data_IF_713480075642
#
_entry.id   IF_713480075642
#
_cell.length_a   1.000
_cell.length_b   1.000
_cell.length_c   1.000
_cell.angle_alpha   90.00
_cell.angle_beta   90.00
_cell.angle_gamma   90.00
#
_symmetry.space_group_name_H-M   'P 1'
#
loop_
_entity.id
_entity.type
_entity.pdbx_description
1 polymer ?
#
# COMPACT_ATOMS: atom_id res chain seq x y z
N UNK A 1 63.47 120.96 -15.40
CA UNK A 1 63.28 119.47 -15.10
C UNK A 1 62.69 119.25 -14.90
N UNK A 2 61.93 119.79 -13.44
CA UNK A 2 60.84 119.39 -12.67
C UNK A 2 59.37 119.39 -12.95
N UNK A 3 58.73 120.22 -13.79
CA UNK A 3 58.10 120.58 -14.84
C UNK A 3 57.34 119.58 -15.68
N UNK A 4 58.22 118.71 -16.08
CA UNK A 4 58.24 117.81 -17.37
C UNK A 4 58.04 116.33 -16.58
N UNK A 5 58.79 116.19 -15.48
CA UNK A 5 58.80 115.20 -14.69
C UNK A 5 56.92 115.03 -13.61
N UNK A 6 56.64 116.18 -13.65
CA UNK A 6 55.82 116.24 -12.95
C UNK A 6 54.41 116.15 -13.66
N UNK A 7 54.51 116.26 -15.13
CA UNK A 7 53.25 116.18 -16.15
C UNK A 7 53.59 114.80 -16.66
N UNK A 8 54.65 113.99 -16.22
CA UNK A 8 54.42 112.89 -16.97
C UNK A 8 53.75 111.93 -15.61
N UNK A 9 54.56 112.20 -14.45
CA UNK A 9 53.75 111.71 -13.43
C UNK A 9 52.04 111.68 -13.37
N UNK A 10 51.63 112.72 -13.58
CA UNK A 10 50.18 113.43 -13.77
C UNK A 10 49.54 112.04 -14.94
N UNK A 11 50.37 112.04 -16.10
CA UNK A 11 49.50 111.34 -17.26
C UNK A 11 49.49 109.69 -16.94
N UNK A 12 50.54 109.26 -16.01
CA UNK A 12 50.30 107.99 -15.57
C UNK A 12 49.24 107.32 -14.35
N UNK A 13 49.16 108.70 -13.58
CA UNK A 13 48.44 108.88 -12.85
C UNK A 13 46.83 108.51 -13.35
N UNK A 14 46.79 109.75 -14.20
CA UNK A 14 45.18 109.67 -15.04
C UNK A 14 45.05 108.36 -15.64
N UNK A 15 45.99 107.25 -16.41
CA UNK A 15 45.71 106.21 -16.81
C UNK A 15 45.77 105.17 -15.74
N UNK A 16 46.21 105.05 -14.87
CA UNK A 16 45.76 104.10 -13.88
C UNK A 16 44.51 104.19 -13.09
N UNK A 17 44.25 105.66 -12.92
CA UNK A 17 42.88 105.70 -12.49
C UNK A 17 41.97 105.40 -13.40
N UNK A 18 41.68 105.65 -14.91
CA UNK A 18 40.93 105.47 -15.75
C UNK A 18 41.16 103.85 -16.24
N UNK A 19 42.10 102.91 -15.42
CA UNK A 19 42.21 101.68 -15.84
C UNK A 19 41.11 101.14 -14.68
N UNK A 20 41.68 101.67 -13.51
CA UNK A 20 40.89 101.02 -12.02
C UNK A 20 39.91 101.11 -12.10
N UNK A 21 39.13 102.62 -12.44
CA UNK A 21 37.70 102.64 -12.91
C UNK A 21 37.04 101.82 -13.97
N UNK A 22 37.94 101.79 -14.77
CA UNK A 22 37.37 100.30 -15.79
C UNK A 22 37.37 98.92 -14.97
N UNK A 23 38.45 98.54 -13.91
CA UNK A 23 37.99 97.63 -13.32
C UNK A 23 36.88 96.90 -12.33
N UNK A 24 36.69 98.52 -11.43
CA UNK A 24 35.57 98.92 -10.47
C UNK A 24 33.97 98.60 -11.24
N UNK A 25 34.24 99.26 -12.57
CA UNK A 25 32.82 98.70 -13.42
C UNK A 25 32.66 97.76 -13.75
N UNK A 26 33.72 97.19 -13.84
CA UNK A 26 33.54 95.55 -14.48
C UNK A 26 33.21 94.44 -13.47
N UNK A 27 33.60 94.95 -12.21
CA UNK A 27 33.49 93.82 -10.75
C UNK A 27 32.27 94.37 -11.04
N UNK A 28 31.70 95.52 -10.77
CA UNK A 28 29.97 96.16 -10.51
C UNK A 28 29.30 94.98 -11.60
N UNK A 29 29.33 95.07 -12.52
CA UNK A 29 28.70 94.23 -13.89
C UNK A 29 28.56 92.65 -13.13
N UNK A 30 29.77 92.03 -13.17
CA UNK A 30 29.91 90.38 -12.43
C UNK A 30 29.95 90.49 -11.22
N UNK A 31 29.28 91.13 -10.10
CA UNK A 31 28.25 91.10 -9.30
C UNK A 31 26.87 90.88 -9.42
N UNK A 32 26.68 92.10 -10.41
CA UNK A 32 25.45 91.80 -10.50
C UNK A 32 24.92 90.70 -11.11
N UNK A 33 25.61 90.39 -12.09
CA UNK A 33 25.76 89.06 -12.78
C UNK A 33 24.98 88.18 -11.90
N UNK A 34 26.30 87.79 -10.78
CA UNK A 34 26.44 86.80 -10.05
C UNK A 34 24.85 87.40 -8.79
N UNK A 35 24.76 87.82 -8.30
CA UNK A 35 23.29 88.46 -7.71
C UNK A 35 22.08 87.37 -8.19
N UNK A 36 21.85 88.07 -9.56
CA UNK A 36 20.93 87.61 -10.52
C UNK A 36 21.13 85.95 -10.68
N UNK A 37 21.89 85.34 -10.77
CA UNK A 37 21.82 83.89 -10.97
C UNK A 37 21.77 83.14 -9.74
N UNK A 38 21.96 83.54 -8.57
CA UNK A 38 21.73 83.35 -6.78
C UNK A 38 20.48 83.17 -6.77
N UNK A 39 19.87 84.97 -7.41
CA UNK A 39 18.65 84.90 -7.55
C UNK A 39 17.63 83.46 -8.06
N UNK A 40 18.22 83.38 -9.31
CA UNK A 40 17.57 82.27 -9.65
C UNK A 40 17.70 81.18 -9.66
N UNK A 41 18.71 80.71 -8.67
CA UNK A 41 19.17 79.42 -8.06
C UNK A 41 18.32 79.09 -6.95
N UNK A 42 17.80 80.02 -6.11
CA UNK A 42 17.25 80.26 -5.13
C UNK A 42 15.82 79.71 -5.05
N UNK A 43 15.09 80.20 -6.39
CA UNK A 43 13.83 79.79 -7.19
C UNK A 43 13.87 78.56 -7.36
N UNK A 44 14.81 77.96 -8.20
CA UNK A 44 15.18 76.67 -8.25
C UNK A 44 14.94 75.83 -7.35
N UNK A 45 15.64 76.39 -6.04
CA UNK A 45 15.31 74.83 -4.85
C UNK A 45 14.33 75.34 -4.07
N UNK A 46 13.74 76.50 -4.68
CA UNK A 46 12.34 76.43 -3.84
C UNK A 46 11.71 75.72 -4.37
N UNK A 47 11.31 75.68 -5.74
CA UNK A 47 9.99 75.11 -6.68
C UNK A 47 10.94 73.59 -6.51
N UNK A 48 11.79 73.26 -6.33
CA UNK A 48 12.40 71.76 -6.08
C UNK A 48 11.81 71.24 -4.72
N UNK A 49 12.28 71.89 -3.64
CA UNK A 49 11.72 71.94 -2.33
C UNK A 49 9.87 71.41 -1.98
N UNK A 50 8.93 72.21 -2.59
CA UNK A 50 7.93 72.62 -3.36
C UNK A 50 7.22 71.03 -3.53
N UNK A 51 7.97 70.80 -4.75
CA UNK A 51 7.71 69.75 -5.60
C UNK A 51 8.47 68.26 -4.78
N UNK A 52 9.52 68.26 -4.22
CA UNK A 52 9.29 66.95 -3.26
C UNK A 52 8.43 67.14 -2.02
N UNK A 53 8.01 67.99 -1.59
CA UNK A 53 7.09 68.46 -0.67
C UNK A 53 5.78 67.69 -1.11
N UNK A 54 5.19 68.01 -2.24
CA UNK A 54 4.26 67.34 -2.89
C UNK A 54 4.53 65.78 -2.84
N UNK A 55 5.63 65.28 -3.31
CA UNK A 55 5.47 63.70 -3.95
C UNK A 55 5.97 62.55 -2.16
N UNK A 56 6.57 63.22 -1.36
CA UNK A 56 6.48 62.96 -0.11
C UNK A 56 5.09 62.37 0.63
N UNK A 57 4.08 63.99 0.20
CA UNK A 57 2.48 63.61 0.94
C UNK A 57 2.07 62.34 0.49
N UNK A 58 2.14 62.29 -1.28
CA UNK A 58 1.30 61.64 -2.24
C UNK A 58 2.06 60.10 -1.59
N UNK A 59 3.53 59.85 -1.59
CA UNK A 59 4.07 58.76 -1.24
C UNK A 59 3.42 58.34 0.69
N UNK A 60 2.90 59.09 1.11
CA UNK A 60 2.71 58.53 2.72
C UNK A 60 1.42 58.12 2.71
N UNK A 61 0.47 59.09 2.05
CA UNK A 61 -1.10 58.87 1.49
C UNK A 61 -0.81 56.78 0.87
N UNK A 62 -0.54 56.93 0.10
CA UNK A 62 0.23 55.59 -0.97
C UNK A 62 0.72 54.85 -0.14
N UNK A 63 1.45 54.82 0.96
CA UNK A 63 2.30 53.69 2.39
C UNK A 63 1.07 53.98 3.00
N UNK A 64 -0.16 55.03 3.67
CA UNK A 64 -1.23 54.51 4.29
C UNK A 64 -2.07 53.49 3.60
N UNK A 65 -2.89 53.61 2.59
CA UNK A 65 -3.54 52.96 2.30
C UNK A 65 -2.94 51.39 2.15
N UNK A 66 -2.01 50.96 1.32
CA UNK A 66 -1.58 49.89 1.20
C UNK A 66 -1.13 49.48 2.91
N UNK A 67 -1.17 50.21 4.18
CA UNK A 67 -1.25 49.30 5.30
C UNK A 67 -2.38 49.02 5.78
N UNK A 68 -3.59 49.95 5.13
CA UNK A 68 -4.84 49.52 5.43
C UNK A 68 -5.45 48.29 4.91
N UNK A 69 -4.91 48.06 3.76
CA UNK A 69 -5.30 46.95 2.35
C UNK A 69 -4.86 45.54 3.35
N UNK A 70 -3.73 45.69 3.67
CA UNK A 70 -2.83 44.85 4.15
C UNK A 70 -3.21 44.13 5.55
N UNK A 71 -4.03 44.92 6.00
CA UNK A 71 -4.31 44.81 7.58
C UNK A 71 -5.79 43.94 7.20
N UNK A 72 -6.35 44.24 6.36
CA UNK A 72 -7.85 44.02 5.36
C UNK A 72 -7.60 42.44 5.21
N UNK A 73 -6.82 42.34 4.40
CA UNK A 73 -6.08 40.85 3.66
C UNK A 73 -5.70 39.83 4.89
N UNK A 74 -5.01 40.68 5.82
CA UNK A 74 -4.36 39.52 7.66
C UNK A 74 -5.85 39.10 7.69
N UNK A 75 -6.97 39.49 7.92
CA UNK A 75 -7.91 39.56 8.29
C UNK A 75 -9.44 38.47 8.05
N UNK A 76 -9.02 38.45 6.37
CA UNK A 76 -9.57 38.06 5.62
C UNK A 76 -9.29 36.65 5.38
N UNK A 77 -7.89 36.27 5.74
CA UNK A 77 -7.13 35.29 5.66
C UNK A 77 -7.33 34.05 7.17
N UNK A 78 -7.64 35.11 7.93
CA UNK A 78 -7.59 34.16 9.38
C UNK A 78 -8.91 33.80 9.60
N UNK A 79 -10.32 34.61 8.86
CA UNK A 79 -11.38 34.11 8.68
C UNK A 79 -11.43 32.48 7.94
N UNK A 80 -10.91 32.43 6.76
CA UNK A 80 -10.74 31.95 6.15
C UNK A 80 -9.91 29.97 6.58
N UNK A 81 -8.82 30.49 7.56
CA UNK A 81 -8.22 29.76 8.10
C UNK A 81 -9.24 28.76 8.91
N UNK A 82 -9.67 29.96 9.98
CA UNK A 82 -10.68 29.06 10.87
C UNK A 82 -11.74 28.27 10.68
N UNK A 83 -12.82 28.93 9.46
CA UNK A 83 -13.76 28.26 8.52
C UNK A 83 -12.56 26.74 7.73
N UNK A 84 -11.32 26.79 7.54
CA UNK A 84 -11.01 25.40 6.95
C UNK A 84 -10.76 24.29 8.15
N UNK A 85 -10.15 25.06 9.16
CA UNK A 85 -9.99 24.07 10.52
C UNK A 85 -11.19 23.58 11.12
N UNK A 86 -12.08 23.80 11.13
CA UNK A 86 -14.14 23.97 11.28
C UNK A 86 -14.10 22.41 10.39
N UNK A 87 -13.85 22.32 8.57
CA UNK A 87 -14.10 21.46 8.44
C UNK A 87 -12.85 20.59 8.35
N UNK A 88 -11.73 20.60 8.42
CA UNK A 88 -10.71 19.75 8.75
C UNK A 88 -11.57 18.80 10.19
N UNK A 89 -12.14 19.63 10.91
CA UNK A 89 -12.26 18.74 12.37
C UNK A 89 -13.47 18.00 12.06
N UNK A 90 -14.57 18.02 11.29
CA UNK A 90 -15.66 17.52 11.15
C UNK A 90 -15.25 16.55 10.13
N UNK A 91 -14.30 16.55 9.32
CA UNK A 91 -14.29 15.33 8.37
C UNK A 91 -13.52 14.46 9.34
N UNK A 92 -12.42 14.83 10.21
CA UNK A 92 -11.77 14.01 10.91
C UNK A 92 -12.94 13.23 11.89
N UNK A 93 -13.43 13.65 12.63
CA UNK A 93 -15.12 12.88 13.52
C UNK A 93 -15.51 11.99 12.52
N UNK A 94 -15.73 12.70 11.38
CA UNK A 94 -16.39 11.91 10.49
C UNK A 94 -15.94 10.06 10.23
N UNK A 95 -14.51 10.63 9.80
CA UNK A 95 -13.53 9.29 9.52
C UNK A 95 -13.13 8.75 10.82
N UNK A 96 -12.92 8.67 11.71
CA UNK A 96 -12.88 8.27 13.00
C UNK A 96 -14.40 7.45 13.52
N UNK A 97 -15.51 8.31 12.87
CA UNK A 97 -16.75 7.42 13.74
C UNK A 97 -16.99 5.82 12.48
N UNK A 98 -16.33 5.97 10.76
CA UNK A 98 -16.47 5.40 10.17
C UNK A 98 -15.18 4.09 10.28
N UNK A 99 -14.16 4.36 10.74
CA UNK A 99 -13.05 3.59 11.26
C UNK A 99 -13.45 2.75 12.49
N UNK A 100 -14.13 3.43 13.56
CA UNK A 100 -14.55 2.57 14.36
C UNK A 100 -15.43 1.34 13.94
N UNK A 101 -16.64 2.07 12.95
CA UNK A 101 -17.51 1.05 12.74
C UNK A 101 -17.09 -0.45 11.92
N UNK A 102 -15.40 0.14 10.74
CA UNK A 102 -15.08 -0.59 10.26
C UNK A 102 -13.73 -1.85 11.40
N UNK A 103 -13.42 -1.51 12.29
CA UNK A 103 -13.05 -2.14 13.28
C UNK A 103 -13.82 -3.15 14.22
N UNK A 104 -15.19 -2.18 14.63
CA UNK A 104 -16.30 -3.67 14.48
C UNK A 104 -16.38 -4.68 13.54
N UNK A 105 -16.47 -4.90 12.29
CA UNK A 105 -16.51 -5.54 11.05
C UNK A 105 -15.26 -6.40 11.42
N UNK A 106 -14.05 -6.01 11.38
CA UNK A 106 -13.16 -6.99 11.37
C UNK A 106 -12.66 -8.09 12.54
N UNK A 107 -13.01 -7.68 13.37
CA UNK A 107 -13.08 -8.61 14.78
C UNK A 107 -14.19 -9.95 14.71
N UNK A 108 -14.94 -9.99 13.24
CA UNK A 108 -15.13 -11.24 12.81
C UNK A 108 -14.47 -12.34 12.11
N UNK A 109 -13.28 -12.66 13.13
CA UNK A 109 -12.50 -13.64 12.48
C UNK A 109 -12.81 -14.84 13.35
N UNK A 110 -14.32 -15.43 13.09
CA UNK A 110 -15.17 -16.36 13.15
C UNK A 110 -14.06 -17.58 13.37
N UNK A 111 -13.13 -18.88 13.94
CA UNK A 111 -12.94 -19.93 13.73
C UNK A 111 -14.08 -20.80 13.69
N UNK A 112 -14.83 -20.96 12.81
CA UNK A 112 -16.12 -22.21 13.09
C UNK A 112 -15.59 -23.32 12.76
N UNK A 113 -15.34 -24.16 14.14
CA UNK A 113 -15.02 -25.58 13.61
C UNK A 113 -16.05 -26.18 13.47
N UNK A 114 -16.22 -26.57 12.31
CA UNK A 114 -17.26 -27.77 11.83
C UNK A 114 -16.43 -29.34 11.92
N UNK A 115 -16.82 -30.09 12.82
CA UNK A 115 -16.09 -31.33 13.04
C UNK A 115 -17.34 -32.21 11.76
N UNK A 116 -16.31 -32.98 10.73
CA UNK A 116 -16.56 -33.60 9.79
C UNK A 116 -16.08 -34.82 10.22
N UNK A 117 -16.69 -36.29 9.74
CA UNK A 117 -16.50 -37.77 9.51
C UNK A 117 -16.24 -38.23 8.83
N UNK A 118 -15.52 -39.41 8.43
CA UNK A 118 -15.31 -40.33 7.32
C UNK A 118 -16.26 -40.66 7.09
N UNK A 119 -16.82 -40.53 5.42
CA UNK A 119 -18.34 -41.02 5.05
C UNK A 119 -17.60 -42.47 4.18
N UNK A 120 -16.93 -42.75 2.97
CA UNK A 120 -16.88 -43.55 2.23
C UNK A 120 -15.33 -43.92 2.40
N UNK A 121 -15.24 -45.19 2.05
CA UNK A 121 -14.29 -46.11 1.19
C UNK A 121 -14.06 -46.34 0.42
N UNK A 122 -13.71 -46.20 -0.76
CA UNK A 122 -13.84 -46.34 -2.27
C UNK A 122 -12.33 -46.93 -2.75
N UNK A 123 -12.99 -48.61 -3.03
CA UNK A 123 -11.59 -49.24 -3.25
C UNK A 123 -11.01 -49.10 -5.03
N UNK A 124 -9.92 -48.33 -5.67
CA UNK A 124 -9.70 -48.39 -6.31
C UNK A 124 -9.32 -49.57 -7.67
N UNK A 125 -9.02 -50.89 -6.81
CA UNK A 125 -8.64 -52.04 -8.05
C UNK A 125 -10.52 -52.52 -7.66
N UNK A 126 -10.92 -53.03 -8.76
CA UNK A 126 -12.05 -54.42 -8.65
C UNK A 126 -11.71 -55.43 -8.61
N UNK A 127 -10.97 -55.63 -7.67
CA UNK A 127 -10.01 -57.27 -7.96
C UNK A 127 -10.80 -57.96 -7.53
N UNK A 128 -12.26 -58.67 -7.18
CA UNK A 128 -13.12 -59.78 -7.06
C UNK A 128 -14.00 -59.75 -8.03
N UNK A 129 -13.31 -60.29 -9.09
CA UNK A 129 -13.57 -61.40 -10.23
C UNK A 129 -14.42 -62.16 -9.70
N UNK A 130 -14.63 -62.55 -8.56
CA UNK A 130 -15.51 -63.69 -7.87
C UNK A 130 -15.85 -62.71 -6.42
N UNK A 131 -17.72 -62.70 -7.00
CA UNK A 131 -18.43 -61.60 -6.19
C UNK A 131 -17.63 -61.79 -4.24
N UNK A 132 -17.49 -61.19 -3.98
CA UNK A 132 -16.82 -61.11 -2.30
C UNK A 132 -18.42 -61.17 -1.64
N UNK A 133 -18.46 -62.00 -0.81
CA UNK A 133 -19.23 -62.13 0.01
C UNK A 133 -20.20 -61.25 0.83
N UNK A 134 -21.70 -60.59 0.53
CA UNK A 134 -22.50 -59.61 0.57
C UNK A 134 -22.55 -59.43 2.09
N UNK A 135 -22.40 -60.82 2.93
CA UNK A 135 -23.28 -60.73 4.47
C UNK A 135 -21.80 -60.70 5.32
N UNK A 136 -20.78 -59.67 4.89
CA UNK A 136 -20.19 -59.11 6.05
C UNK A 136 -19.62 -57.89 5.67
N UNK A 137 -19.67 -56.93 6.52
CA UNK A 137 -19.55 -55.50 6.62
C UNK A 137 -18.26 -55.22 6.02
N UNK A 138 -18.35 -54.84 5.15
CA UNK A 138 -16.61 -54.13 4.62
C UNK A 138 -15.22 -55.08 4.25
N UNK A 139 -15.39 -56.33 4.24
CA UNK A 139 -14.06 -57.35 4.42
C UNK A 139 -14.65 -58.17 2.53
N UNK A 140 -13.54 -57.82 1.74
CA UNK A 140 -12.72 -58.57 0.57
C UNK A 140 -12.07 -59.45 1.18
N UNK A 141 -11.98 -60.98 0.78
CA UNK A 141 -11.20 -61.82 0.91
C UNK A 141 -9.62 -61.85 0.07
N UNK A 142 -9.11 -61.38 0.54
CA UNK A 142 -7.86 -61.53 -0.07
C UNK A 142 -7.16 -60.20 0.31
N UNK A 143 -6.14 -59.19 0.49
CA UNK A 143 -4.96 -58.78 0.57
C UNK A 143 -5.45 -57.35 1.34
N UNK A 144 -5.99 -57.27 2.46
CA UNK A 144 -6.06 -56.51 3.30
C UNK A 144 -7.24 -55.30 3.55
N UNK A 145 -8.15 -54.92 4.19
CA UNK A 145 -9.07 -53.67 3.98
C UNK A 145 -8.38 -52.76 4.99
N UNK A 146 -9.26 -51.12 4.85
CA UNK A 146 -9.92 -50.05 5.44
C UNK A 146 -11.11 -50.54 6.62
N UNK A 147 -11.25 -49.94 7.84
CA UNK A 147 -12.34 -49.77 8.02
C UNK A 147 -12.44 -48.79 8.70
N UNK A 148 -13.99 -48.06 8.92
CA UNK A 148 -13.65 -46.26 9.76
C UNK A 148 -14.47 -46.70 10.67
N UNK A 149 -13.87 -46.39 12.08
CA UNK A 149 -14.14 -46.39 13.30
C UNK A 149 -15.25 -45.87 13.71
N UNK A 150 -16.89 -45.53 14.32
CA UNK A 150 -17.22 -43.88 15.03
C UNK A 150 -17.46 -42.89 13.63
N UNK A 151 -16.94 -42.94 12.55
CA UNK A 151 -16.56 -42.26 11.15
C UNK A 151 -15.71 -40.68 11.87
N UNK A 152 -14.58 -41.33 12.75
CA UNK A 152 -13.45 -40.56 12.84
C UNK A 152 -12.01 -41.16 12.84
N UNK A 153 -12.02 -42.59 13.00
CA UNK A 153 -10.57 -43.33 12.75
C UNK A 153 -10.96 -44.00 11.49
N UNK A 154 -9.80 -44.11 11.26
CA UNK A 154 -9.51 -45.28 9.93
C UNK A 154 -8.49 -45.96 10.28
N UNK A 155 -8.95 -47.56 10.53
CA UNK A 155 -7.49 -48.78 10.20
C UNK A 155 -7.60 -49.45 9.51
N UNK A 156 -6.78 -49.15 8.78
CA UNK A 156 -5.90 -50.30 7.94
C UNK A 156 -5.29 -51.46 8.53
N UNK A 157 -5.87 -52.76 7.96
CA UNK A 157 -5.81 -53.89 8.69
C UNK A 157 -5.02 -55.24 7.14
N UNK A 158 -4.01 -55.11 7.50
CA UNK A 158 -3.22 -56.04 6.49
C UNK A 158 -3.51 -57.24 6.53
N UNK A 159 -3.53 -58.25 5.16
CA UNK A 159 -3.52 -59.36 5.23
C UNK A 159 -2.69 -60.17 3.96
N UNK A 160 -1.88 -60.83 5.30
CA UNK A 160 -0.93 -61.78 4.49
C UNK A 160 -0.26 -61.43 2.75
N UNK A 161 -0.80 -61.29 1.93
CA UNK A 161 0.01 -60.96 0.34
C UNK A 161 -0.69 -59.52 -0.10
N UNK A 162 0.33 -58.54 0.61
CA UNK A 162 0.44 -57.00 -0.49
C UNK A 162 -1.02 -56.22 0.08
N UNK A 163 -0.80 -55.11 -0.30
CA UNK A 163 -1.47 -53.60 -0.08
C UNK A 163 -2.13 -53.03 -0.86
N UNK A 164 -3.71 -52.93 -1.07
CA UNK A 164 -4.64 -52.87 -1.89
C UNK A 164 -4.83 -50.77 -1.51
N UNK A 165 -4.46 -49.93 -2.51
CA UNK A 165 -5.06 -48.79 -2.09
C UNK A 165 -6.68 -48.67 -2.00
N UNK A 166 -6.74 -47.37 -1.22
CA UNK A 166 -8.11 -47.19 -1.16
C UNK A 166 -8.32 -45.70 -0.88
N UNK A 167 -9.52 -44.94 -1.02
CA UNK A 167 -9.06 -43.81 -1.00
C UNK A 167 -10.30 -43.70 0.34
N UNK A 168 -10.35 -42.86 1.18
CA UNK A 168 -11.65 -42.12 2.48
C UNK A 168 -11.79 -40.68 1.85
N UNK A 169 -12.99 -40.81 1.63
CA UNK A 169 -13.85 -39.69 1.52
C UNK A 169 -14.10 -38.59 2.97
N UNK A 170 -14.60 -37.32 3.09
CA UNK A 170 -15.03 -36.96 3.95
C UNK A 170 -16.66 -36.98 4.38
N UNK A 171 -17.52 -37.05 4.71
CA UNK A 171 -18.66 -37.18 4.70
C UNK A 171 -18.94 -35.44 4.23
N UNK A 172 -19.26 -34.65 4.56
CA UNK A 172 -19.69 -32.86 4.01
C UNK A 172 -18.01 -32.74 3.12
N UNK A 173 -18.96 -32.44 1.62
CA UNK A 173 -18.50 -31.80 0.68
C UNK A 173 -18.09 -30.39 1.53
N UNK A 174 -17.10 -29.94 0.49
CA UNK A 174 -17.30 -28.30 0.81
C UNK A 174 -17.11 -27.60 -0.07
N UNK A 175 -18.64 -26.54 0.29
CA UNK A 175 -19.55 -25.38 -0.79
C UNK A 175 -19.03 -24.52 -0.27
N UNK A 176 -18.17 -23.46 -1.18
CA UNK A 176 -18.32 -22.41 -1.00
C UNK A 176 -19.25 -21.49 -0.55
N UNK A 177 -19.89 -20.57 0.70
CA UNK A 177 -20.36 -19.75 0.69
C UNK A 177 -20.69 -18.84 -0.62
N UNK A 178 -21.83 -18.62 -1.08
CA UNK A 178 -22.46 -17.98 -2.08
C UNK A 178 -21.60 -16.00 -1.68
N UNK A 179 -21.43 -15.97 -0.30
CA UNK A 179 -21.40 -14.28 -0.04
C UNK A 179 -20.23 -14.61 1.16
N UNK A 180 -18.94 -14.74 0.48
CA UNK A 180 -17.61 -14.47 1.51
C UNK A 180 -16.88 -13.47 1.19
N UNK A 181 -16.96 -12.14 1.95
CA UNK A 181 -16.15 -10.94 1.67
C UNK A 181 -14.94 -11.39 2.27
N UNK A 182 -14.36 -12.17 3.05
CA UNK A 182 -13.46 -12.69 4.24
C UNK A 182 -12.70 -13.61 3.23
N UNK A 183 -11.38 -13.67 4.18
CA UNK A 183 -10.77 -14.77 3.82
C UNK A 183 -11.22 -15.98 4.53
N UNK A 184 -11.56 -16.99 3.32
CA UNK A 184 -11.29 -18.33 4.20
C UNK A 184 -10.65 -19.76 3.85
N UNK A 185 -10.75 -20.20 5.28
CA UNK A 185 -9.48 -21.17 5.56
C UNK A 185 -10.50 -21.99 5.43
N UNK A 186 -9.92 -23.09 4.87
CA UNK A 186 -10.41 -24.36 5.08
C UNK A 186 -9.04 -25.65 5.26
N UNK A 187 -9.44 -26.38 6.33
CA UNK A 187 -8.33 -27.20 6.86
C UNK A 187 -8.48 -28.42 7.54
N UNK A 188 -7.77 -29.10 7.92
CA UNK A 188 -7.71 -30.30 8.33
C UNK A 188 -6.53 -30.78 8.55
N UNK A 189 -6.68 -31.89 9.60
CA UNK A 189 -5.54 -32.76 10.47
C UNK A 189 -6.25 -34.27 9.76
N UNK A 190 -5.00 -34.88 9.64
CA UNK A 190 -4.56 -36.65 9.80
C UNK A 190 -3.32 -37.07 10.18
N UNK A 191 -3.72 -37.84 11.91
CA UNK A 191 -2.89 -38.40 12.60
C UNK A 191 -2.63 -39.45 12.39
N UNK A 192 -1.16 -39.90 11.95
CA UNK A 192 -0.83 -41.08 11.59
C UNK A 192 0.06 -42.18 12.64
N UNK A 193 -0.36 -43.36 12.71
CA UNK A 193 -0.02 -44.23 13.36
C UNK A 193 0.31 -45.87 12.83
N UNK A 194 1.73 -46.21 13.49
CA UNK A 194 1.54 -47.20 13.03
C UNK A 194 2.06 -48.50 14.33
N UNK A 195 1.38 -49.79 13.92
CA UNK A 195 1.81 -50.63 14.97
C UNK A 195 2.75 -51.20 14.59
N UNK A 196 3.46 -51.99 13.70
CA UNK A 196 4.78 -52.29 13.16
C UNK A 196 5.88 -51.53 12.25
N UNK A 197 7.23 -52.35 12.78
CA UNK A 197 8.03 -51.32 11.73
C UNK A 197 8.12 -51.69 10.49
N UNK A 198 7.15 -51.15 9.52
CA UNK A 198 6.81 -51.65 8.07
C UNK A 198 7.98 -51.59 7.46
N UNK A 199 8.73 -51.72 6.64
CA UNK A 199 10.04 -51.05 5.38
C UNK A 199 9.02 -49.92 5.36
N UNK A 200 10.09 -48.83 4.90
CA UNK A 200 9.73 -47.47 4.23
C UNK A 200 9.08 -47.58 3.03
N UNK A 201 9.36 -48.82 2.33
CA UNK A 201 8.67 -48.81 0.71
C UNK A 201 7.30 -49.79 0.52
N UNK A 202 6.36 -50.21 1.90
CA UNK A 202 5.58 -50.55 1.94
C UNK A 202 4.36 -49.26 2.71
N UNK A 203 4.99 -48.00 3.16
CA UNK A 203 4.23 -47.17 3.39
C UNK A 203 3.90 -46.31 2.34
N UNK A 204 2.53 -46.04 2.43
CA UNK A 204 2.28 -45.10 1.56
C UNK A 204 1.04 -44.42 1.80
N UNK A 205 0.60 -43.15 1.85
CA UNK A 205 -0.39 -42.10 1.98
C UNK A 205 -0.34 -41.02 0.66
N UNK A 206 -1.30 -40.63 0.66
CA UNK A 206 -1.50 -39.14 0.16
C UNK A 206 -2.42 -38.35 0.64
N UNK A 207 -2.69 -37.10 0.85
CA UNK A 207 -3.39 -36.56 1.57
C UNK A 207 -4.02 -35.53 0.56
N UNK A 208 -4.98 -34.73 0.29
CA UNK A 208 -5.56 -33.49 -0.44
C UNK A 208 -6.75 -33.39 -0.72
N UNK A 209 -7.11 -32.01 -1.57
CA UNK A 209 -8.36 -32.04 -2.22
C UNK A 209 -8.67 -32.58 -3.70
N UNK A 210 -9.73 -33.05 -3.61
CA UNK A 210 -10.24 -33.37 -5.25
C UNK A 210 -11.43 -32.76 -5.43
N UNK A 211 -11.25 -32.34 -6.77
CA UNK A 211 -12.41 -31.35 -7.13
C UNK A 211 -13.59 -32.98 -7.62
N UNK A 212 -14.71 -32.56 -7.12
CA UNK A 212 -16.10 -33.59 -7.67
C UNK A 212 -15.88 -33.78 -9.02
N UNK A 213 -16.10 -32.30 -9.77
CA UNK A 213 -16.53 -32.72 -10.59
C UNK A 213 -15.72 -33.12 -12.04
N UNK A 214 -14.25 -32.61 -11.78
CA UNK A 214 -13.23 -33.13 -12.70
C UNK A 214 -12.42 -34.12 -12.62
N UNK A 215 -12.72 -34.59 -11.10
CA UNK A 215 -11.80 -35.76 -10.49
C UNK A 215 -10.53 -35.38 -10.30
N UNK A 216 -9.82 -34.46 -10.79
CA UNK A 216 -8.57 -33.93 -10.23
C UNK A 216 -8.43 -33.76 -8.92
N UNK A 217 -6.83 -33.73 -8.70
CA UNK A 217 -6.83 -33.64 -7.38
C UNK A 217 -5.40 -32.90 -7.08
N UNK A 218 -5.02 -32.10 -5.83
CA UNK A 218 -3.90 -31.49 -5.44
C UNK A 218 -3.29 -32.36 -4.43
N UNK A 219 -2.36 -32.68 -4.43
CA UNK A 219 -2.54 -33.95 -3.05
C UNK A 219 -1.32 -34.07 -2.83
N UNK A 220 -0.51 -34.41 -1.57
CA UNK A 220 0.67 -34.61 -0.85
C UNK A 220 0.70 -36.00 -0.79
N UNK A 221 1.98 -36.56 -1.54
CA UNK A 221 2.38 -37.69 -1.18
C UNK A 221 3.40 -38.20 -0.23
N UNK A 222 3.14 -38.36 1.16
CA UNK A 222 4.21 -39.29 2.33
C UNK A 222 5.23 -40.31 2.00
N UNK A 223 4.98 -41.02 0.55
CA UNK A 223 6.14 -41.53 0.51
C UNK A 223 7.33 -41.25 -0.48
N UNK A 224 7.02 -40.09 -1.26
CA UNK A 224 7.67 -39.33 -2.74
C UNK A 224 7.98 -38.01 -2.14
N UNK A 225 7.96 -37.79 -0.97
CA UNK A 225 8.17 -36.35 -0.37
C UNK A 225 7.53 -35.25 -1.78
N UNK A 226 6.78 -35.39 -2.06
CA UNK A 226 6.29 -34.51 -3.37
C UNK A 226 4.51 -34.22 -3.16
N UNK A 227 4.56 -33.40 -3.77
CA UNK A 227 3.21 -32.47 -4.16
C UNK A 227 2.73 -32.83 -5.69
N UNK A 228 1.50 -33.02 -5.67
CA UNK A 228 0.91 -33.41 -7.18
C UNK A 228 -0.09 -32.26 -7.20
N UNK A 229 -0.15 -31.84 -8.61
CA UNK A 229 -1.08 -30.42 -8.80
C UNK A 229 -2.18 -30.95 -9.45
N UNK A 230 -2.70 -30.43 -9.54
CA UNK A 230 -3.87 -31.00 -10.82
C UNK A 230 -4.10 -32.10 -12.26
N UNK A 231 -3.10 -31.80 -12.47
CA UNK A 231 -2.08 -32.34 -13.96
C UNK A 231 -1.02 -33.21 -13.38
N UNK A 232 -1.11 -33.64 -12.38
CA UNK A 232 -0.66 -34.78 -11.35
C UNK A 232 1.40 -34.29 -12.33
N UNK A 233 1.47 -32.70 -12.15
CA UNK A 233 3.32 -32.63 -12.13
C UNK A 233 3.30 -32.74 -10.23
N UNK A 234 4.62 -33.56 -10.59
CA UNK A 234 5.21 -33.67 -8.85
C UNK A 234 6.09 -32.23 -9.07
N UNK A 235 5.91 -31.60 -7.49
CA UNK A 235 6.68 -30.63 -6.92
C UNK A 235 7.58 -31.16 -5.47
N UNK A 236 8.86 -31.44 -5.88
CA UNK A 236 10.01 -31.88 -5.15
C UNK A 236 9.81 -30.82 -3.48
N UNK A 237 9.71 -31.81 -2.62
CA UNK A 237 9.65 -30.97 -1.19
C UNK A 237 10.97 -31.24 -0.32
N UNK A 238 11.91 -30.28 0.57
CA UNK A 238 12.65 -30.61 0.90
C UNK A 238 12.58 -31.77 2.14
N UNK A 239 13.60 -32.90 2.05
CA UNK A 239 13.14 -33.99 2.53
C UNK A 239 12.35 -34.34 3.93
N UNK A 240 11.05 -34.58 3.44
CA UNK A 240 10.33 -34.43 4.75
C UNK A 240 10.88 -36.24 5.18
N UNK A 241 10.46 -36.31 6.28
CA UNK A 241 10.50 -37.89 6.93
C UNK A 241 9.04 -37.72 7.41
N UNK A 242 8.72 -39.16 7.35
CA UNK A 242 7.03 -39.71 7.91
C UNK A 242 7.33 -40.89 8.63
N UNK A 243 6.86 -40.47 10.21
CA UNK A 243 7.33 -41.01 11.56
C UNK A 243 5.90 -41.59 11.47
N UNK A 244 5.70 -42.51 12.57
CA UNK A 244 4.61 -42.67 13.63
C UNK A 244 4.58 -41.95 14.40
N UNK A 245 2.99 -41.56 14.95
CA UNK A 245 2.67 -40.02 15.26
C UNK A 245 2.56 -38.29 14.78
N UNK A 246 3.33 -38.45 13.52
CA UNK A 246 3.03 -37.43 12.76
C UNK A 246 1.22 -36.64 12.03
N UNK A 247 1.41 -36.34 12.12
CA UNK A 247 0.16 -35.10 12.26
C UNK A 247 0.42 -34.73 10.58
N UNK A 248 -0.22 -34.90 9.41
CA UNK A 248 -0.61 -34.07 8.56
C UNK A 248 -1.52 -33.16 8.03
N UNK A 249 -1.22 -32.14 7.81
CA UNK A 249 -2.72 -30.94 7.94
C UNK A 249 -3.17 -30.84 5.76
N UNK A 250 -3.68 -30.57 5.73
CA UNK A 250 -3.97 -29.54 4.00
C UNK A 250 -4.98 -28.38 4.74
N UNK A 251 -4.58 -27.51 3.70
CA UNK A 251 -5.65 -26.31 4.02
C UNK A 251 -5.59 -25.44 2.41
N UNK A 252 -6.89 -25.41 2.84
CA UNK A 252 -7.57 -24.43 1.28
C UNK A 252 -7.31 -22.80 1.96
N UNK A 253 -7.04 -21.80 1.32
CA UNK A 253 -6.78 -20.67 1.28
C UNK A 253 -7.46 -19.81 0.24
N UNK A 254 -9.11 -19.60 0.13
CA UNK A 254 -9.87 -18.72 -0.50
C UNK A 254 -9.25 -17.08 -0.22
N UNK A 255 -8.54 -16.33 -0.94
CA UNK A 255 -8.48 -15.11 -0.58
C UNK A 255 -9.49 -13.75 -1.03
N UNK A 256 -9.60 -13.04 -0.18
CA UNK A 256 -11.10 -11.69 -0.41
C UNK A 256 -11.06 -11.30 -2.04
N UNK A 257 -12.34 -11.57 -2.15
CA UNK A 257 -13.01 -10.88 -3.48
C UNK A 257 -12.15 -9.64 -4.37
N UNK A 258 -12.39 -8.54 -3.26
CA UNK A 258 -12.03 -7.56 -4.03
C UNK A 258 -10.41 -7.22 -4.26
N UNK A 259 -9.57 -8.68 -3.78
CA UNK A 259 -7.59 -8.33 -4.10
C UNK A 259 -7.52 -9.33 -5.32
N UNK A 260 -7.61 -8.73 -6.41
CA UNK A 260 -7.32 -9.19 -7.50
C UNK A 260 -6.09 -10.18 -8.28
N UNK A 261 -5.43 -9.49 -7.70
CA UNK A 261 -4.10 -10.45 -7.73
C UNK A 261 -4.10 -11.52 -6.69
N UNK A 262 -4.76 -12.17 -6.08
CA UNK A 262 -4.45 -13.20 -5.03
C UNK A 262 -5.26 -14.53 -5.51
N UNK A 263 -5.21 -15.49 -5.72
CA UNK A 263 -5.81 -16.46 -6.16
C UNK A 263 -5.59 -17.46 -4.95
N UNK A 264 -6.64 -18.76 -4.98
CA UNK A 264 -6.80 -19.55 -3.82
C UNK A 264 -5.88 -20.68 -3.87
N UNK A 265 -5.07 -21.17 -2.70
CA UNK A 265 -4.23 -21.64 -2.98
C UNK A 265 -4.51 -22.85 -2.14
N UNK A 266 -3.53 -23.79 -1.88
CA UNK A 266 -3.44 -25.46 -1.46
C UNK A 266 -2.32 -25.18 -0.83
N UNK A 267 -2.42 -25.57 0.90
CA UNK A 267 -1.18 -25.59 1.56
C UNK A 267 -0.96 -27.24 2.53
N UNK A 268 0.11 -27.58 2.72
CA UNK A 268 0.39 -28.76 2.99
C UNK A 268 1.10 -28.19 4.90
N UNK A 269 0.99 -28.78 6.19
CA UNK A 269 1.87 -28.83 6.89
C UNK A 269 2.30 -30.46 7.38
N UNK A 270 3.04 -30.81 7.70
CA UNK A 270 3.32 -31.64 9.02
C UNK A 270 3.91 -31.30 10.45
N UNK A 271 3.47 -31.43 11.25
CA UNK A 271 3.43 -31.58 12.88
C UNK A 271 3.58 -29.69 13.04
N UNK A 272 2.52 -29.33 13.06
CA UNK A 272 2.40 -27.61 12.68
C UNK A 272 2.89 -26.92 11.51
N UNK A 273 4.19 -27.22 11.14
CA UNK A 273 4.92 -26.62 10.03
C UNK A 273 4.04 -27.06 8.66
N UNK A 274 4.40 -25.63 7.51
CA UNK A 274 4.18 -25.72 6.25
C UNK A 274 4.97 -26.67 5.86
N UNK A 275 4.95 -27.52 4.62
CA UNK A 275 5.82 -28.30 3.92
C UNK A 275 5.94 -27.87 2.55
N UNK A 276 7.34 -27.67 2.40
CA UNK A 276 7.28 -27.03 0.87
C UNK A 276 7.59 -25.72 0.74
N UNK A 277 8.39 -24.82 0.40
CA UNK A 277 8.50 -23.51 -0.02
C UNK A 277 7.15 -23.11 -0.71
N UNK A 278 6.50 -21.86 -0.10
CA UNK A 278 5.70 -20.77 -0.53
C UNK A 278 4.71 -21.11 -2.00
N UNK A 279 5.36 -21.66 -2.78
CA UNK A 279 4.42 -21.74 -3.75
C UNK A 279 3.07 -21.86 -3.96
N UNK A 280 2.24 -21.56 -3.45
CA UNK A 280 0.62 -21.32 -3.76
C UNK A 280 0.57 -21.57 -4.48
N UNK A 281 0.29 -22.83 -4.43
CA UNK A 281 -0.42 -24.05 -5.43
C UNK A 281 -1.70 -23.25 -6.37
N UNK A 282 -1.75 -22.34 -7.03
CA UNK A 282 -2.78 -21.23 -7.55
C UNK A 282 -3.71 -22.38 -8.64
N UNK A 283 -4.86 -22.62 -7.42
CA UNK A 283 -6.36 -23.26 -8.28
C UNK A 283 -6.60 -22.32 -9.51
N UNK A 284 -6.52 -22.80 -10.41
CA UNK A 284 -7.42 -22.16 -11.76
C UNK A 284 -8.73 -23.26 -11.34
N UNK A 285 -9.46 -22.62 -10.58
CA UNK A 285 -11.35 -23.36 -10.56
C UNK A 285 -11.53 -22.43 -11.64
N UNK A 286 -12.02 -23.39 -12.45
CA UNK A 286 -12.93 -22.84 -13.46
C UNK A 286 -14.18 -22.69 -12.83
N UNK A 287 -13.95 -20.66 -12.49
CA UNK A 287 -14.92 -20.05 -12.69
C UNK A 287 -15.95 -20.13 -13.85
N UNK A 288 -16.77 -21.29 -14.13
CA UNK A 288 -18.14 -21.35 -14.67
C UNK A 288 -18.79 -20.08 -14.58
N UNK A 289 -18.17 -19.29 -15.38
CA UNK A 289 -19.26 -17.71 -15.69
C UNK A 289 -20.48 -18.22 -16.06
N UNK A 290 -21.44 -18.68 -15.55
CA UNK A 290 -22.92 -19.45 -15.56
C UNK A 290 -23.31 -17.97 -15.29
N UNK A 291 -23.23 -17.03 -14.92
CA UNK A 291 -24.03 -15.94 -13.86
C UNK A 291 -24.65 -15.77 -15.62
N UNK A 292 -25.54 -16.23 -16.11
CA UNK A 292 -26.77 -15.57 -16.75
C UNK A 292 -27.33 -14.79 -16.31
N UNK A 293 -27.50 -13.27 -16.35
CA UNK A 293 -28.64 -12.59 -16.01
C UNK A 293 -29.53 -12.80 -16.36
N UNK A 294 -30.39 -12.67 -14.77
CA UNK A 294 -31.87 -12.60 -14.68
C UNK A 294 -32.50 -10.74 -14.63
N UNK A 295 -32.78 -10.70 -15.78
CA UNK A 295 -33.93 -9.69 -15.71
C UNK A 295 -35.04 -9.96 -15.11
#
# INVERSE_FOLDING_TARGET
MILKSLKLILKKLQKEFVEEKGKTVNLKRKNDFLENELKEMDLKIQKINSDHKKEIEEIKQNFQKLTEENKQSKTENNEKINYLEEKIKKTNDLFEKKFGDLIKLNNLTEFIKIKNKWSEIEYICKCCSNKCNKNKPNGINGNGYGNIINGENIKYINCLEGGKNFNVYAENSFNKPQHCFNYLLYYFEIKCNFEEELNNDEKYMSIGLKNSSTHKSIRFSAKNDRVFNEKNEPFKLDNTSWNSNDIFGCGLVCPQSNKLDEYPYVFFIQNGKQIGNYRKFSIRMAVSNRMAPFS
#
